data_IF_277244937798
#
_entry.id   IF_277244937798
#
_cell.length_a   1.000
_cell.length_b   1.000
_cell.length_c   1.000
_cell.angle_alpha   90.00
_cell.angle_beta   90.00
_cell.angle_gamma   90.00
#
_symmetry.space_group_name_H-M   'P 1'
#
loop_
_entity.id
_entity.type
_entity.pdbx_description
1 polymer ?
#
# COMPACT_ATOMS: atom_id res chain seq x y z
N UNK A 1 -13.09 -5.43 -20.02
CA UNK A 1 -13.68 -3.97 -18.95
C UNK A 1 -13.60 -4.53 -17.24
N UNK A 2 -14.48 -6.14 -17.07
CA UNK A 2 -14.39 -6.43 -15.64
C UNK A 2 -12.70 -7.26 -15.35
N UNK A 3 -12.23 -7.52 -16.17
CA UNK A 3 -10.66 -7.95 -16.00
C UNK A 3 -10.14 -6.90 -15.35
N UNK A 4 -9.94 -5.91 -15.65
CA UNK A 4 -9.07 -4.64 -15.27
C UNK A 4 -9.63 -4.15 -14.07
N UNK A 5 -10.82 -4.31 -13.67
CA UNK A 5 -11.80 -4.20 -12.53
C UNK A 5 -10.82 -5.43 -11.07
N UNK A 6 -10.66 -6.41 -11.39
CA UNK A 6 -10.50 -7.51 -10.69
C UNK A 6 -9.20 -7.10 -10.55
N UNK A 7 -8.09 -7.46 -11.72
CA UNK A 7 -6.48 -6.66 -11.57
C UNK A 7 -6.50 -5.62 -10.74
N UNK A 8 -7.05 -4.63 -10.62
CA UNK A 8 -6.97 -3.66 -9.69
C UNK A 8 -6.66 -4.08 -8.34
N UNK A 9 -8.32 -4.62 -8.31
CA UNK A 9 -8.53 -5.48 -6.96
C UNK A 9 -7.43 -6.05 -6.86
N UNK A 10 -7.12 -7.41 -7.07
CA UNK A 10 -6.04 -8.15 -6.86
C UNK A 10 -4.76 -7.29 -6.63
N UNK A 11 -4.46 -6.25 -7.61
CA UNK A 11 -2.72 -5.73 -6.90
C UNK A 11 -2.87 -4.79 -5.32
N UNK A 12 -4.01 -4.52 -5.29
CA UNK A 12 -4.81 -3.68 -4.06
C UNK A 12 -4.66 -4.93 -2.45
N UNK A 13 -4.65 -6.01 -2.68
CA UNK A 13 -4.45 -7.23 -2.34
C UNK A 13 -3.05 -7.38 -1.76
N UNK A 14 -2.49 -7.39 -3.41
CA UNK A 14 -1.00 -7.60 -2.78
C UNK A 14 -0.20 -6.93 -2.46
N UNK A 15 -0.51 -5.47 -2.77
CA UNK A 15 -0.26 -4.44 -1.51
C UNK A 15 -0.55 -4.46 0.06
N UNK A 16 -1.18 -4.52 0.22
CA UNK A 16 -1.63 -4.97 1.85
C UNK A 16 -1.08 -6.36 2.10
N UNK A 17 -0.94 -7.08 1.25
CA UNK A 17 0.10 -8.59 1.64
C UNK A 17 1.58 -8.23 2.16
N UNK A 18 2.09 -7.35 0.93
CA UNK A 18 3.37 -6.99 1.05
C UNK A 18 3.61 -6.17 2.46
N UNK A 19 2.51 -5.26 2.77
CA UNK A 19 2.90 -4.16 3.72
C UNK A 19 3.01 -5.17 5.46
N UNK A 20 1.46 -6.31 5.10
CA UNK A 20 1.99 -7.15 6.31
C UNK A 20 3.17 -7.72 6.87
N UNK A 21 3.40 -8.35 5.00
CA UNK A 21 4.74 -9.25 5.39
C UNK A 21 5.76 -8.37 6.24
N UNK A 22 6.29 -7.21 5.44
CA UNK A 22 7.22 -6.48 6.08
C UNK A 22 7.20 -5.83 7.88
N UNK A 23 5.84 -6.26 8.07
CA UNK A 23 5.19 -5.92 10.14
C UNK A 23 5.87 -7.42 10.82
N UNK A 24 5.21 -8.70 9.72
CA UNK A 24 5.93 -9.91 9.78
C UNK A 24 7.35 -10.16 10.46
N UNK A 25 8.11 -9.71 9.28
CA UNK A 25 9.30 -9.69 9.34
C UNK A 25 9.91 -9.16 10.24
N UNK A 26 9.60 -7.72 10.50
CA UNK A 26 10.25 -7.10 11.52
C UNK A 26 10.27 -7.43 13.48
N UNK A 27 8.51 -8.19 13.56
CA UNK A 27 8.26 -9.02 14.64
C UNK A 27 9.36 -9.89 14.83
N UNK A 28 9.61 -10.99 13.51
CA UNK A 28 10.40 -12.14 13.80
C UNK A 28 12.15 -11.32 13.43
N UNK A 29 12.26 -10.75 13.27
CA UNK A 29 13.69 -9.87 12.98
C UNK A 29 14.11 -9.59 14.28
N UNK A 30 13.49 -9.35 15.47
CA UNK A 30 13.30 -8.57 16.61
C UNK A 30 13.67 -7.23 16.49
N UNK A 31 13.15 -6.72 15.39
CA UNK A 31 12.63 -5.28 15.51
C UNK A 31 11.80 -4.51 14.98
N UNK A 32 11.06 -5.14 16.35
CA UNK A 32 10.09 -4.41 16.36
C UNK A 32 10.00 -4.28 18.26
N UNK A 33 9.47 -3.33 18.85
CA UNK A 33 9.16 -3.75 20.11
C UNK A 33 7.76 -2.87 20.10
N UNK A 34 7.05 -4.03 21.13
CA UNK A 34 4.86 -3.91 21.33
C UNK A 34 5.38 -2.28 21.86
N UNK A 35 3.99 -1.61 21.20
CA UNK A 35 4.41 0.10 21.54
C UNK A 35 4.47 1.16 21.40
N UNK A 36 5.96 0.28 20.89
CA UNK A 36 6.95 1.45 20.54
C UNK A 36 7.12 1.84 18.52
N UNK A 37 7.62 3.09 18.65
CA UNK A 37 7.93 3.25 17.08
C UNK A 37 8.84 4.35 17.28
N UNK A 38 10.33 4.09 17.08
CA UNK A 38 11.57 4.48 17.06
C UNK A 38 12.02 5.06 18.59
N UNK A 39 11.52 4.27 18.71
CA UNK A 39 11.99 3.78 20.24
C UNK A 39 10.99 5.06 21.21
N UNK A 40 9.77 5.26 20.95
CA UNK A 40 9.07 6.35 21.68
C UNK A 40 7.61 5.61 21.78
N UNK A 41 7.26 5.39 22.73
CA UNK A 41 5.61 5.24 22.99
C UNK A 41 4.64 5.40 21.30
N UNK A 42 3.80 4.38 21.03
CA UNK A 42 3.17 5.28 20.30
C UNK A 42 1.83 5.95 20.74
N UNK A 43 1.33 7.01 20.38
CA UNK A 43 0.57 7.62 20.90
C UNK A 43 -1.30 7.23 20.02
N UNK A 44 -1.80 7.45 20.97
CA UNK A 44 -3.36 7.12 19.91
C UNK A 44 -3.82 7.93 18.87
N UNK A 45 -3.12 8.59 18.93
CA UNK A 45 -3.53 9.45 17.53
C UNK A 45 -2.42 9.05 16.37
N UNK A 46 -1.60 8.55 16.81
CA UNK A 46 -0.57 7.67 15.88
C UNK A 46 -1.29 6.36 15.04
N UNK A 47 -1.54 5.38 16.81
CA UNK A 47 -2.85 4.28 15.79
C UNK A 47 -3.42 4.41 15.20
N UNK A 48 -4.22 5.71 15.47
CA UNK A 48 -5.51 6.21 14.42
C UNK A 48 -4.74 6.53 13.13
N UNK A 49 -3.58 7.18 13.26
CA UNK A 49 -3.24 7.50 11.87
C UNK A 49 -3.22 6.42 11.05
N UNK A 50 -2.17 5.52 11.56
CA UNK A 50 -1.99 4.04 10.93
C UNK A 50 -2.69 3.68 10.40
N UNK A 51 -4.00 3.40 11.51
CA UNK A 51 -4.89 2.20 10.99
C UNK A 51 -6.02 3.37 9.51
N UNK A 52 -6.01 4.39 9.66
CA UNK A 52 -6.18 5.38 8.22
C UNK A 52 -5.60 4.94 7.03
N UNK A 53 -4.33 4.97 7.00
CA UNK A 53 -3.97 4.76 6.34
C UNK A 53 -3.36 3.31 5.55
N UNK A 54 -3.20 2.13 6.18
CA UNK A 54 -3.13 0.63 6.13
C UNK A 54 -5.08 0.36 6.00
N UNK A 55 -5.87 0.83 6.10
CA UNK A 55 -7.43 0.25 5.36
C UNK A 55 -7.75 0.97 4.26
N UNK A 56 -6.91 1.57 3.30
CA UNK A 56 -6.92 2.55 2.21
C UNK A 56 -7.07 1.35 1.49
N UNK A 57 -5.48 0.33 1.20
CA UNK A 57 -5.72 -0.81 -0.01
C UNK A 57 -6.97 -1.43 0.35
N UNK A 58 -7.36 -1.82 1.47
CA UNK A 58 -8.42 -3.00 1.73
C UNK A 58 -9.71 -2.17 1.20
N UNK A 59 -10.05 -0.95 1.35
CA UNK A 59 -11.01 -0.03 0.74
C UNK A 59 -10.60 0.21 -0.90
N UNK A 60 -9.56 -0.07 -1.63
CA UNK A 60 -9.73 -0.04 -2.73
C UNK A 60 -9.48 -1.67 -3.22
N UNK A 61 -9.67 -2.34 -2.57
CA UNK A 61 -10.01 -3.81 -2.95
C UNK A 61 -11.44 -3.78 -3.59
N UNK A 62 -12.62 -3.38 -2.51
CA UNK A 62 -13.54 -3.22 -2.79
C UNK A 62 -13.86 -2.16 -4.04
N UNK A 63 -13.53 -0.63 -3.66
CA UNK A 63 -13.70 0.16 -4.82
C UNK A 63 -13.17 -0.35 -6.62
N UNK A 64 -12.32 -1.25 -6.76
CA UNK A 64 -11.88 -1.53 -7.88
C UNK A 64 -12.83 -2.56 -8.38
N UNK A 65 -13.68 -2.95 -7.70
CA UNK A 65 -14.60 -3.72 -8.10
C UNK A 65 -16.37 -2.82 -8.27
N UNK A 66 -16.22 -1.88 -7.44
CA UNK A 66 -18.04 -1.49 -7.27
C UNK A 66 -17.83 -0.20 -8.37
N UNK A 67 -16.82 0.85 -8.63
CA UNK A 67 -16.82 1.78 -9.26
C UNK A 67 -16.62 1.53 -10.39
N UNK A 68 -17.33 2.15 -11.83
CA UNK A 68 -17.49 2.49 -13.14
C UNK A 68 -15.46 2.80 -13.18
N UNK A 69 -15.47 1.97 -14.62
CA UNK A 69 -14.31 1.76 -15.33
C UNK A 69 -13.13 3.61 -15.48
N UNK A 70 -13.84 4.23 -15.86
CA UNK A 70 -13.33 5.56 -15.94
C UNK A 70 -12.80 6.27 -14.06
N UNK A 71 -13.77 6.25 -13.70
CA UNK A 71 -13.71 6.83 -12.00
C UNK A 71 -12.51 5.75 -11.34
N UNK A 72 -12.76 4.58 -11.39
CA UNK A 72 -11.82 3.19 -11.20
C UNK A 72 -10.24 3.40 -11.66
N UNK A 73 -10.47 4.30 -12.76
CA UNK A 73 -9.07 4.38 -12.87
C UNK A 73 -8.38 5.52 -12.28
N UNK A 74 -8.98 7.14 -12.40
CA UNK A 74 -8.44 8.30 -11.61
C UNK A 74 -8.63 7.58 -10.31
N UNK A 75 -9.13 7.33 -9.68
CA UNK A 75 -9.01 6.65 -8.02
C UNK A 75 -7.85 6.33 -7.92
N UNK A 76 -7.43 4.61 -8.52
CA UNK A 76 -6.38 3.72 -8.80
C UNK A 76 -4.98 5.14 -8.59
N UNK A 77 -5.19 6.00 -10.01
CA UNK A 77 -3.66 7.08 -10.05
C UNK A 77 -3.36 7.52 -9.14
N UNK A 78 -4.37 7.98 -8.23
CA UNK A 78 -4.27 9.21 -7.47
C UNK A 78 -3.81 8.44 -6.07
N UNK A 79 -4.43 7.48 -5.68
CA UNK A 79 -4.09 6.52 -4.36
C UNK A 79 -3.24 5.98 -4.90
N UNK A 80 -2.00 5.25 -5.42
CA UNK A 80 -0.98 4.54 -5.91
C UNK A 80 -0.04 5.61 -5.85
N UNK A 81 -0.35 6.87 -6.81
CA UNK A 81 0.84 8.13 -6.49
C UNK A 81 1.13 8.38 -5.11
N UNK A 82 0.08 8.37 -4.10
CA UNK A 82 0.10 8.83 -2.84
C UNK A 82 1.04 7.52 -2.38
N UNK A 83 0.61 6.30 -2.24
CA UNK A 83 1.52 5.21 -1.55
C UNK A 83 2.79 5.43 -2.18
N UNK A 84 3.25 5.62 -3.20
CA UNK A 84 4.44 6.10 -3.79
C UNK A 84 5.46 7.13 -3.66
N UNK A 85 4.63 7.94 -3.22
CA UNK A 85 5.27 9.32 -2.63
C UNK A 85 5.68 8.77 -0.55
N UNK A 86 4.32 8.13 -0.24
CA UNK A 86 4.49 8.31 0.94
C UNK A 86 5.49 7.07 1.92
N UNK A 87 5.85 6.00 0.86
CA UNK A 87 6.47 5.11 0.80
C UNK A 87 8.42 5.69 0.44
N UNK A 88 8.34 6.67 -0.39
CA UNK A 88 9.70 7.39 -0.03
C UNK A 88 10.14 8.21 0.74
N UNK A 89 8.52 8.74 1.49
CA UNK A 89 9.46 9.30 2.80
C UNK A 89 9.38 8.57 3.97
N UNK A 90 8.76 7.92 4.12
CA UNK A 90 9.15 6.81 5.23
C UNK A 90 10.52 5.77 5.08
N UNK A 91 11.47 5.57 3.90
CA UNK A 91 12.52 4.91 3.95
C UNK A 91 13.62 5.21 4.85
N UNK A 92 13.61 6.02 5.59
CA UNK A 92 14.76 6.21 6.67
C UNK A 92 14.72 4.83 7.55
N UNK A 93 15.83 4.25 7.74
CA UNK A 93 16.13 3.11 8.70
C UNK A 93 15.44 2.07 8.37
N UNK A 94 15.49 2.07 7.35
CA UNK A 94 15.04 0.83 6.83
C UNK A 94 16.11 -0.47 6.24
N UNK A 95 16.04 -1.68 6.70
CA UNK A 95 16.96 -3.22 6.18
C UNK A 95 16.45 -3.41 5.09
N UNK A 96 17.75 -4.40 4.99
CA UNK A 96 17.57 -5.20 3.37
C UNK A 96 16.46 -5.63 2.89
N UNK A 97 15.56 -6.10 3.87
CA UNK A 97 14.35 -6.94 3.70
C UNK A 97 12.81 -6.20 3.56
N UNK A 98 13.26 -4.64 4.40
CA UNK A 98 12.33 -3.82 3.85
C UNK A 98 12.46 -2.97 2.97
N UNK A 99 13.65 -2.83 2.61
CA UNK A 99 13.73 -2.09 1.28
C UNK A 99 13.24 -3.33 -0.50
N UNK A 100 13.80 -4.32 0.14
CA UNK A 100 13.30 -5.34 -0.87
C UNK A 100 11.79 -5.26 -1.24
N UNK A 101 11.13 -5.43 0.24
CA UNK A 101 9.23 -5.53 0.20
C UNK A 101 8.70 -3.75 -0.57
N UNK A 102 9.47 -2.87 -0.24
CA UNK A 102 9.53 -1.30 -0.49
C UNK A 102 9.20 -1.52 -2.08
N UNK A 103 10.62 -2.20 -2.73
CA UNK A 103 10.54 -2.12 -4.70
C UNK A 103 9.36 -2.58 -4.80
N UNK A 104 9.30 -4.35 -4.33
CA UNK A 104 8.05 -5.04 -4.84
C UNK A 104 6.47 -3.91 -4.55
N UNK A 105 6.53 -3.49 -3.40
CA UNK A 105 5.38 -2.54 -3.08
C UNK A 105 5.10 -1.75 -4.38
N UNK A 106 6.34 -0.87 -4.53
CA UNK A 106 6.24 0.02 -5.43
C UNK A 106 6.28 -0.27 -7.25
N UNK A 107 6.59 -1.35 -7.27
CA UNK A 107 6.02 -2.48 -8.67
C UNK A 107 4.84 -2.40 -8.74
N UNK A 108 3.88 -3.01 -7.76
CA UNK A 108 2.30 -2.78 -7.73
C UNK A 108 2.08 -1.68 -7.90
N UNK A 109 2.42 -0.53 -7.33
CA UNK A 109 1.68 0.98 -7.34
C UNK A 109 2.15 1.47 -9.06
N UNK A 110 3.04 1.26 -9.94
CA UNK A 110 3.46 1.15 -11.01
C UNK A 110 2.40 0.86 -11.51
N UNK A 111 2.51 -0.55 -11.63
CA UNK A 111 1.16 -1.14 -12.55
C UNK A 111 0.21 -0.80 -12.43
N UNK A 112 -0.58 -0.49 -11.12
CA UNK A 112 -1.70 0.32 -11.19
C UNK A 112 -1.54 1.31 -11.78
N UNK A 113 -1.20 2.29 -11.82
CA UNK A 113 -0.87 3.93 -12.72
C UNK A 113 -0.84 2.83 -13.90
N UNK A 114 -0.59 2.05 -14.72
CA UNK A 114 -0.48 1.76 -16.15
C UNK A 114 -1.43 0.68 -16.66
N UNK A 115 -2.05 0.11 -15.87
CA UNK A 115 -3.42 -0.44 -16.20
C UNK A 115 -4.53 0.68 -16.08
N UNK A 116 -4.40 1.96 -15.50
CA UNK A 116 -5.32 2.72 -15.24
C UNK A 116 -5.17 3.40 -16.40
N UNK A 117 -4.07 3.95 -16.95
CA UNK A 117 -3.67 4.90 -18.05
C UNK A 117 -4.22 4.06 -19.42
N UNK A 118 -3.56 2.85 -19.79
CA UNK A 118 -4.00 2.12 -20.45
C UNK A 118 -5.79 1.94 -20.74
N UNK A 119 -6.76 1.93 -19.43
CA UNK A 119 -8.11 2.60 -19.98
C UNK A 119 -8.67 3.83 -20.92
N UNK A 120 -7.69 4.84 -21.01
CA UNK A 120 -7.70 5.84 -21.86
C UNK A 120 -7.20 5.60 -23.34
N UNK A 121 -6.56 4.47 -23.68
CA UNK A 121 -5.98 4.40 -24.99
C UNK A 121 -7.22 3.52 -26.00
#
# INVERSE_FOLDING_TARGET
MEDVKIIFSFIWVAVMLTFLLGDVLRIFAGDFKPGEVDGKPVSHKMYFGMAIIMVVPIVMVVLSITLDVPVNSWVNIIVAGFFIVFNLAGIKGYKAYDVFLLIVSMMFNVLTIWYAWTQFL
#
